data_IF_296589091970
#
_entry.id   IF_296589091970
#
_cell.length_a   1.000
_cell.length_b   1.000
_cell.length_c   1.000
_cell.angle_alpha   90.00
_cell.angle_beta   90.00
_cell.angle_gamma   90.00
#
_symmetry.space_group_name_H-M   'P 1'
#
loop_
_entity.id
_entity.type
_entity.pdbx_description
1 polymer ?
#
# COMPACT_ATOMS: atom_id res chain seq x y z
N UNK A 1 -26.35 -110.06 38.94
CA UNK A 1 -24.64 -109.33 38.15
C UNK A 1 -25.21 -108.41 36.72
N UNK A 2 -25.48 -106.97 37.14
CA UNK A 2 -26.14 -106.00 36.59
C UNK A 2 -25.91 -104.60 37.00
N UNK A 3 -24.39 -104.48 38.04
CA UNK A 3 -25.12 -102.89 38.12
C UNK A 3 -23.50 -102.39 38.36
N UNK A 4 -22.73 -102.52 37.76
CA UNK A 4 -21.38 -101.90 37.67
C UNK A 4 -21.23 -101.33 36.63
N UNK A 5 -22.26 -100.82 35.18
CA UNK A 5 -21.97 -100.72 33.99
C UNK A 5 -22.29 -99.00 34.17
N UNK A 6 -22.90 -98.41 34.92
CA UNK A 6 -23.58 -97.21 35.32
C UNK A 6 -22.56 -96.36 35.28
N UNK A 7 -21.79 -96.37 35.96
CA UNK A 7 -20.90 -96.03 37.27
C UNK A 7 -19.53 -95.43 36.06
N UNK A 8 -19.53 -95.70 34.86
CA UNK A 8 -18.58 -95.47 34.03
C UNK A 8 -18.85 -94.52 32.96
N UNK A 9 -20.18 -94.03 32.68
CA UNK A 9 -20.92 -93.44 31.30
C UNK A 9 -21.29 -91.52 32.04
N UNK A 10 -20.97 -91.44 33.57
CA UNK A 10 -20.97 -90.56 34.34
C UNK A 10 -19.64 -89.48 33.69
N UNK A 11 -18.56 -90.11 33.98
CA UNK A 11 -17.57 -88.84 33.86
C UNK A 11 -17.63 -88.72 32.59
N UNK A 12 -17.63 -89.62 31.26
CA UNK A 12 -17.91 -89.78 30.13
C UNK A 12 -18.84 -88.76 29.50
N UNK A 13 -19.57 -88.33 30.26
CA UNK A 13 -20.99 -87.49 29.96
C UNK A 13 -20.39 -85.94 30.10
N UNK A 14 -20.12 -85.91 31.70
CA UNK A 14 -19.62 -84.60 31.80
C UNK A 14 -18.20 -84.11 30.84
N UNK A 15 -17.32 -85.20 30.57
CA UNK A 15 -16.06 -84.71 29.10
C UNK A 15 -16.83 -84.42 28.15
N UNK A 16 -17.76 -84.82 27.74
CA UNK A 16 -18.71 -84.66 26.34
C UNK A 16 -19.19 -83.47 26.49
N UNK A 17 -20.16 -83.44 27.81
CA UNK A 17 -20.61 -81.74 27.74
C UNK A 17 -19.24 -80.44 28.49
N UNK A 18 -18.41 -80.82 29.12
CA UNK A 18 -17.47 -80.34 29.01
C UNK A 18 -16.73 -79.83 27.74
N UNK A 19 -16.28 -80.48 26.85
CA UNK A 19 -15.95 -79.99 25.18
C UNK A 19 -16.84 -79.30 24.70
N UNK A 20 -18.29 -79.54 24.70
CA UNK A 20 -19.52 -78.69 24.64
C UNK A 20 -19.51 -77.56 24.47
N UNK A 21 -19.63 -77.48 26.03
CA UNK A 21 -19.30 -76.17 26.59
C UNK A 21 -17.96 -75.23 26.23
N UNK A 22 -17.15 -75.78 25.77
CA UNK A 22 -15.67 -74.90 25.49
C UNK A 22 -15.93 -74.87 23.86
N UNK A 23 -16.23 -75.72 23.36
CA UNK A 23 -16.99 -75.42 22.03
C UNK A 23 -17.94 -74.29 21.61
N UNK A 24 -18.67 -74.01 22.56
CA UNK A 24 -19.93 -72.62 22.31
C UNK A 24 -19.06 -71.50 23.48
N UNK A 25 -17.96 -71.36 23.42
CA UNK A 25 -17.24 -69.94 23.65
C UNK A 25 -17.51 -69.39 22.57
N UNK A 26 -18.04 -68.72 21.90
CA UNK A 26 -18.15 -67.50 21.13
C UNK A 26 -16.99 -66.73 20.81
N UNK A 27 -16.24 -66.54 19.76
CA UNK A 27 -15.12 -65.57 19.43
C UNK A 27 -15.39 -64.36 20.20
N UNK A 28 -15.13 -63.97 21.50
CA UNK A 28 -15.23 -62.66 22.04
C UNK A 28 -14.87 -61.87 20.81
N UNK A 29 -15.79 -61.27 19.72
CA UNK A 29 -15.52 -60.10 18.76
C UNK A 29 -15.10 -58.91 19.21
N UNK A 30 -13.69 -58.88 19.05
CA UNK A 30 -13.31 -57.55 19.41
C UNK A 30 -14.19 -56.40 19.07
N UNK A 31 -14.44 -55.75 19.85
CA UNK A 31 -15.18 -54.36 19.36
C UNK A 31 -14.50 -53.68 18.35
N UNK A 32 -15.07 -53.64 17.63
CA UNK A 32 -15.01 -52.87 16.36
C UNK A 32 -14.84 -51.55 16.56
N UNK A 33 -13.23 -51.03 16.66
CA UNK A 33 -13.34 -49.27 16.85
C UNK A 33 -14.41 -48.39 16.44
N UNK A 34 -15.21 -48.13 17.27
CA UNK A 34 -16.12 -46.96 16.77
C UNK A 34 -15.07 -46.06 15.61
N UNK A 35 -16.01 -46.76 14.82
CA UNK A 35 -15.52 -45.31 13.18
C UNK A 35 -16.50 -43.87 13.16
N UNK A 36 -15.72 -43.00 13.05
CA UNK A 36 -16.49 -41.60 12.76
C UNK A 36 -16.30 -41.42 11.43
N UNK A 37 -17.50 -41.20 10.69
CA UNK A 37 -17.82 -40.46 9.32
C UNK A 37 -17.32 -39.57 9.21
N UNK A 38 -16.80 -39.61 8.22
CA UNK A 38 -15.57 -37.87 7.74
C UNK A 38 -15.83 -37.83 5.93
N UNK A 39 -15.79 -36.95 5.67
CA UNK A 39 -15.65 -36.33 4.10
C UNK A 39 -14.55 -35.72 4.12
N UNK A 40 -13.43 -37.11 3.99
CA UNK A 40 -11.89 -36.36 3.08
C UNK A 40 -11.98 -35.74 2.07
N UNK A 41 -10.55 -34.91 1.87
CA UNK A 41 -10.38 -34.06 0.50
C UNK A 41 -9.06 -34.35 0.65
N UNK A 42 -8.52 -34.02 -0.93
CA UNK A 42 -7.08 -34.37 -1.13
C UNK A 42 -6.59 -32.91 -1.21
N UNK A 43 -5.26 -32.41 -0.30
CA UNK A 43 -5.30 -31.44 -0.39
C UNK A 43 -3.97 -31.10 -1.34
N UNK A 44 -4.57 -29.87 -2.59
CA UNK A 44 -3.95 -29.34 -3.56
C UNK A 44 -3.39 -28.17 -3.98
N UNK A 45 -2.61 -27.97 -4.80
CA UNK A 45 -1.87 -26.33 -5.02
C UNK A 45 -2.76 -25.88 -5.87
N UNK A 46 -3.36 -24.93 -5.57
CA UNK A 46 -3.88 -24.33 -6.46
C UNK A 46 -2.82 -22.49 -6.85
N UNK A 47 -3.26 -22.16 -7.82
CA UNK A 47 -2.71 -20.89 -8.59
C UNK A 47 -3.84 -19.62 -7.40
N UNK A 48 -3.17 -19.16 -6.91
CA UNK A 48 -4.10 -18.12 -5.78
C UNK A 48 -3.24 -16.66 -6.38
N UNK A 49 -4.16 -15.73 -6.53
CA UNK A 49 -2.97 -14.15 -6.18
C UNK A 49 -3.65 -13.85 -4.75
N UNK A 50 -2.72 -13.68 -3.73
CA UNK A 50 -2.67 -12.99 -2.43
C UNK A 50 -3.03 -11.57 -2.58
N UNK A 51 -3.80 -10.98 -1.77
CA UNK A 51 -3.97 -9.54 -1.85
C UNK A 51 -3.84 -9.17 -0.70
N UNK A 52 -3.30 -7.95 -0.20
CA UNK A 52 -2.90 -7.07 0.93
C UNK A 52 -4.10 -5.66 1.24
N UNK A 53 -4.72 -5.91 2.22
CA UNK A 53 -5.87 -5.00 2.51
C UNK A 53 -4.91 -3.67 3.19
N UNK A 54 -4.87 -2.42 3.03
CA UNK A 54 -4.18 -1.50 3.51
C UNK A 54 -5.50 -0.09 3.62
N UNK A 55 -5.26 0.58 4.49
CA UNK A 55 -5.88 1.86 5.13
C UNK A 55 -4.69 2.75 4.90
N UNK A 56 -5.11 3.91 3.43
CA UNK A 56 -4.23 5.15 3.47
C UNK A 56 -4.96 6.31 3.10
N UNK A 57 -4.32 7.27 3.50
CA UNK A 57 -5.06 8.97 3.37
C UNK A 57 -4.40 8.77 1.82
N UNK A 58 -5.49 9.97 0.87
CA UNK A 58 -5.49 10.38 -0.05
C UNK A 58 -4.63 11.93 0.03
N UNK A 59 -3.53 12.02 -0.71
CA UNK A 59 -2.60 13.42 -0.58
C UNK A 59 -2.11 13.42 -1.96
N UNK A 60 -2.61 15.37 -2.21
CA UNK A 60 -2.13 15.66 -3.71
C UNK A 60 -0.61 14.87 -4.00
N UNK A 61 -0.63 14.26 -5.71
CA UNK A 61 0.63 14.66 -6.03
C UNK A 61 1.54 15.71 -5.83
N UNK A 62 1.66 16.90 -6.14
CA UNK A 62 1.77 18.25 -5.50
C UNK A 62 1.18 18.92 -4.87
N UNK A 63 2.04 19.35 -3.39
CA UNK A 63 1.29 20.30 -2.98
C UNK A 63 2.02 21.11 -2.82
N UNK A 64 1.73 22.69 -2.71
CA UNK A 64 2.65 23.58 -2.33
C UNK A 64 2.25 24.63 -1.47
N UNK A 65 2.20 25.42 -0.28
CA UNK A 65 2.02 26.88 0.36
C UNK A 65 2.28 27.47 -0.35
N UNK A 66 1.78 28.35 -1.39
CA UNK A 66 2.04 29.91 -1.51
C UNK A 66 2.39 30.70 -0.54
N UNK A 67 3.66 31.23 -0.41
CA UNK A 67 3.79 32.45 0.89
C UNK A 67 4.76 33.08 -0.26
N UNK A 68 4.84 34.74 0.15
CA UNK A 68 5.96 35.67 0.13
C UNK A 68 7.07 35.88 0.48
N UNK A 69 8.20 35.77 -0.42
CA UNK A 69 9.18 35.79 0.57
C UNK A 69 9.83 37.46 0.55
N UNK A 70 8.77 38.58 0.30
CA UNK A 70 8.84 39.58 0.82
C UNK A 70 7.39 40.23 1.74
N UNK A 71 7.48 40.80 2.82
CA UNK A 71 6.36 41.35 3.01
C UNK A 71 5.85 42.79 2.49
N UNK A 72 4.41 42.55 1.88
CA UNK A 72 3.71 43.58 1.03
C UNK A 72 2.58 43.55 1.44
N UNK A 73 1.69 44.94 0.81
CA UNK A 73 0.30 45.01 0.71
C UNK A 73 -0.50 43.83 -0.22
N UNK A 74 -1.23 43.28 -0.22
CA UNK A 74 -1.70 42.41 -1.58
C UNK A 74 -2.43 43.98 -2.53
N UNK A 75 -2.33 44.04 -3.70
CA UNK A 75 -2.72 45.03 -4.82
C UNK A 75 -4.18 44.02 -5.18
N UNK A 76 -3.71 42.74 -5.35
CA UNK A 76 -4.68 42.21 -7.00
C UNK A 76 -4.60 40.47 -6.35
N UNK A 77 -5.77 39.83 -6.38
CA UNK A 77 -5.80 38.16 -6.28
C UNK A 77 -6.34 37.75 -7.21
N UNK A 78 -5.46 37.38 -8.38
CA UNK A 78 -5.57 37.12 -9.84
C UNK A 78 -6.57 35.82 -9.89
N UNK A 79 -6.99 34.99 -8.98
CA UNK A 79 -7.48 33.39 -9.05
C UNK A 79 -8.49 33.73 -7.90
N UNK A 80 -9.66 32.84 -8.05
CA UNK A 80 -10.61 32.53 -7.26
C UNK A 80 -10.59 31.14 -6.73
N UNK A 81 -10.98 30.53 -5.72
CA UNK A 81 -10.92 29.48 -5.01
C UNK A 81 -11.54 28.70 -5.46
N UNK A 82 -10.93 27.49 -5.60
CA UNK A 82 -11.25 26.17 -6.53
C UNK A 82 -11.01 26.41 -7.97
N UNK A 83 -10.29 27.71 -8.47
CA UNK A 83 -9.81 27.97 -9.95
C UNK A 83 -8.85 26.55 -10.07
N UNK A 84 -8.52 26.32 -11.29
CA UNK A 84 -7.91 25.73 -11.93
C UNK A 84 -6.66 26.64 -12.56
N UNK A 85 -5.41 26.81 -12.23
CA UNK A 85 -4.37 27.55 -12.87
C UNK A 85 -3.18 26.72 -13.31
N UNK A 86 -2.26 27.71 -14.44
CA UNK A 86 -1.39 27.16 -15.51
C UNK A 86 -0.58 27.47 -14.55
N UNK A 87 0.99 26.71 -14.57
CA UNK A 87 2.19 27.31 -14.47
C UNK A 87 2.55 28.58 -15.07
N UNK A 88 3.09 29.39 -14.02
CA UNK A 88 3.38 30.70 -14.20
C UNK A 88 2.52 31.78 -14.32
N UNK A 89 1.10 30.96 -13.34
CA UNK A 89 -0.15 32.07 -13.85
C UNK A 89 -0.15 33.12 -12.57
N UNK A 90 0.10 34.75 -12.49
CA UNK A 90 0.09 34.80 -11.21
C UNK A 90 -1.00 34.97 -10.23
N UNK A 91 -0.98 34.22 -9.10
CA UNK A 91 -1.77 33.87 -8.23
C UNK A 91 -1.93 35.08 -7.00
N UNK A 92 -0.99 36.15 -7.06
CA UNK A 92 -1.30 37.48 -6.15
C UNK A 92 -0.09 38.18 -6.37
N UNK A 93 -0.68 39.41 -6.54
CA UNK A 93 0.05 40.76 -6.76
C UNK A 93 0.80 41.63 -5.48
N UNK A 94 1.71 41.43 -4.91
CA UNK A 94 1.89 42.81 -4.04
C UNK A 94 2.12 44.24 -4.64
N UNK A 95 1.98 45.43 -3.62
CA UNK A 95 2.70 46.72 -4.25
C UNK A 95 3.70 46.27 -4.54
N UNK A 96 4.08 47.12 -5.64
CA UNK A 96 5.64 46.82 -7.12
C UNK A 96 5.68 48.69 -6.64
N UNK A 97 4.97 49.94 -6.76
CA UNK A 97 5.43 51.04 -7.13
C UNK A 97 7.00 51.42 -6.77
N UNK A 98 7.02 51.31 -5.35
CA UNK A 98 8.65 51.66 -4.90
C UNK A 98 9.17 50.57 -5.74
N UNK A 99 9.66 49.48 -6.13
CA UNK A 99 10.44 48.56 -6.61
C UNK A 99 10.65 48.74 -8.21
N UNK A 100 9.12 48.95 -8.62
CA UNK A 100 8.95 49.75 -10.29
C UNK A 100 9.93 50.34 -10.90
N UNK A 101 9.56 51.83 -9.70
CA UNK A 101 10.41 53.46 -9.38
C UNK A 101 12.12 53.03 -9.42
N UNK A 102 12.73 52.16 -8.73
CA UNK A 102 14.15 51.35 -8.41
C UNK A 102 14.54 50.83 -9.85
N UNK A 103 14.20 50.07 -10.10
CA UNK A 103 14.51 49.77 -11.65
C UNK A 103 14.51 50.25 -12.49
N UNK A 104 13.26 51.39 -12.81
CA UNK A 104 13.73 52.79 -14.20
C UNK A 104 14.78 53.59 -13.62
N UNK A 105 14.88 53.83 -12.20
CA UNK A 105 16.60 54.29 -11.87
C UNK A 105 17.75 54.00 -12.36
N UNK A 106 17.67 52.46 -11.86
CA UNK A 106 18.79 52.09 -11.99
C UNK A 106 19.17 51.54 -13.77
N UNK A 107 18.45 51.33 -14.48
CA UNK A 107 18.05 51.13 -15.49
C UNK A 107 18.48 52.46 -16.64
N UNK A 108 17.98 53.51 -16.00
CA UNK A 108 18.58 54.63 -16.52
C UNK A 108 20.02 55.47 -16.61
N UNK A 109 20.58 54.49 -15.52
CA UNK A 109 21.43 54.87 -14.74
C UNK A 109 22.45 53.89 -15.61
N UNK A 110 22.41 52.87 -15.69
CA UNK A 110 22.85 51.48 -16.61
C UNK A 110 23.04 52.33 -18.19
N UNK A 111 22.06 52.97 -18.88
CA UNK A 111 21.56 53.41 -20.03
C UNK A 111 22.70 54.59 -20.46
N UNK A 112 23.27 55.39 -19.14
CA UNK A 112 23.75 56.57 -19.17
C UNK A 112 25.66 55.75 -19.59
N UNK A 113 25.64 55.43 -18.72
CA UNK A 113 27.20 54.56 -18.51
C UNK A 113 27.41 53.43 -19.36
N UNK A 114 26.74 53.07 -20.20
CA UNK A 114 26.37 52.56 -21.27
C UNK A 114 26.81 53.28 -22.79
N UNK A 115 26.36 54.27 -22.83
CA UNK A 115 26.66 55.49 -23.80
C UNK A 115 27.96 56.31 -23.40
N UNK A 116 28.75 56.26 -22.13
CA UNK A 116 29.83 56.98 -21.87
C UNK A 116 31.02 55.62 -22.51
N UNK A 117 30.57 54.42 -22.46
CA UNK A 117 31.56 53.33 -22.86
C UNK A 117 31.67 53.57 -24.22
N UNK A 118 30.20 53.92 -25.31
CA UNK A 118 30.80 54.12 -26.17
C UNK A 118 31.28 55.41 -26.79
N UNK A 119 31.01 56.13 -26.02
CA UNK A 119 31.77 57.46 -26.06
C UNK A 119 33.55 57.23 -26.22
N UNK A 120 33.86 56.70 -25.12
CA UNK A 120 35.17 56.37 -25.05
C UNK A 120 35.72 55.20 -25.72
N UNK A 121 34.49 54.02 -25.86
CA UNK A 121 35.92 53.17 -27.43
C UNK A 121 36.22 54.15 -28.14
N UNK A 122 35.35 55.03 -29.43
CA UNK A 122 35.51 56.00 -30.31
C UNK A 122 36.86 56.88 -29.93
N UNK A 123 37.13 56.85 -28.59
CA UNK A 123 38.05 57.74 -27.96
C UNK A 123 39.35 56.90 -27.98
N UNK A 124 39.61 56.07 -27.80
CA UNK A 124 40.35 55.01 -28.00
C UNK A 124 41.08 54.52 -29.02
N UNK A 125 39.91 54.10 -30.25
CA UNK A 125 40.29 54.44 -31.47
C UNK A 125 41.20 55.06 -32.01
N UNK A 126 40.90 56.84 -31.65
CA UNK A 126 41.52 57.87 -31.92
C UNK A 126 42.41 58.12 -30.89
N UNK A 127 43.25 57.37 -30.11
CA UNK A 127 43.83 57.66 -29.31
C UNK A 127 43.97 58.70 -27.97
N UNK A 128 42.83 59.02 -27.92
CA UNK A 128 42.49 60.26 -27.29
C UNK A 128 42.38 60.15 -25.51
N UNK A 129 42.50 58.48 -25.69
CA UNK A 129 42.35 57.97 -24.05
C UNK A 129 43.28 56.98 -24.01
N UNK A 130 43.75 56.08 -22.91
CA UNK A 130 44.18 55.12 -22.67
C UNK A 130 42.84 53.69 -22.74
N UNK A 131 44.22 52.39 -22.20
CA UNK A 131 43.12 51.50 -22.81
C UNK A 131 42.34 50.61 -21.10
N UNK A 132 43.28 51.38 -20.18
CA UNK A 132 43.13 51.05 -18.92
C UNK A 132 41.66 52.13 -18.15
N UNK A 133 41.23 53.00 -18.73
CA UNK A 133 40.67 53.96 -18.44
C UNK A 133 39.21 53.23 -19.67
N UNK A 134 39.58 52.59 -20.30
CA UNK A 134 38.32 51.41 -21.13
C UNK A 134 38.05 51.05 -20.40
N UNK A 135 38.91 50.17 -19.75
CA UNK A 135 38.57 49.06 -18.84
C UNK A 135 37.73 49.36 -17.41
N UNK A 136 38.33 50.25 -17.04
CA UNK A 136 37.82 50.97 -15.81
C UNK A 136 36.31 51.72 -16.05
N UNK A 137 35.79 51.72 -17.34
CA UNK A 137 34.53 52.14 -17.89
C UNK A 137 33.80 51.11 -18.10
N UNK A 138 33.98 49.58 -18.82
CA UNK A 138 33.56 48.56 -18.84
C UNK A 138 33.48 47.55 -16.94
N UNK A 139 34.38 48.21 -16.31
CA UNK A 139 34.25 47.65 -14.94
C UNK A 139 32.72 48.67 -14.12
N UNK A 140 32.81 49.77 -14.73
CA UNK A 140 31.47 50.66 -14.41
C UNK A 140 29.73 50.04 -15.09
N UNK A 141 30.17 49.90 -16.08
CA UNK A 141 28.86 49.56 -17.07
C UNK A 141 28.73 47.73 -16.26
N UNK A 142 29.80 47.07 -16.20
CA UNK A 142 29.21 45.92 -15.23
C UNK A 142 28.55 45.82 -14.00
N UNK A 143 29.09 47.31 -12.92
CA UNK A 143 28.16 47.14 -11.93
C UNK A 143 26.72 47.76 -11.76
N UNK A 144 26.89 48.31 -13.25
CA UNK A 144 25.69 49.63 -13.00
C UNK A 144 24.54 48.17 -13.79
N UNK A 145 25.10 47.16 -14.74
CA UNK A 145 24.43 46.02 -15.04
C UNK A 145 23.69 45.25 -13.60
N UNK A 146 24.54 45.04 -12.92
CA UNK A 146 24.67 44.27 -11.62
C UNK A 146 23.36 44.76 -10.91
N UNK A 147 23.39 45.63 -10.95
CA UNK A 147 22.50 46.67 -10.11
C UNK A 147 20.79 46.78 -10.42
N UNK A 148 20.98 47.20 -12.11
CA UNK A 148 19.79 46.65 -12.96
C UNK A 148 18.91 45.30 -12.71
N UNK A 149 19.66 44.10 -12.17
CA UNK A 149 19.47 42.89 -12.23
C UNK A 149 19.05 42.94 -10.60
N UNK A 150 19.60 43.49 -9.84
CA UNK A 150 19.20 43.39 -8.26
C UNK A 150 17.85 43.62 -8.36
N UNK A 151 17.54 45.22 -8.73
CA UNK A 151 16.33 45.50 -8.88
C UNK A 151 15.33 44.89 -9.69
N UNK A 152 15.50 44.34 -10.57
CA UNK A 152 14.51 43.69 -11.20
C UNK A 152 14.00 41.96 -10.41
N UNK A 153 15.17 41.53 -9.83
CA UNK A 153 15.16 40.57 -8.59
C UNK A 153 13.89 41.44 -7.48
N UNK A 154 14.12 42.21 -7.24
CA UNK A 154 13.02 42.49 -6.12
C UNK A 154 11.84 42.67 -6.67
N UNK A 155 11.88 43.15 -7.94
CA UNK A 155 10.73 43.77 -8.52
C UNK A 155 9.97 42.11 -8.63
N UNK A 156 10.41 41.04 -9.14
CA UNK A 156 9.72 39.73 -9.38
C UNK A 156 9.05 38.94 -7.93
N UNK A 157 9.82 39.39 -6.74
CA UNK A 157 9.04 39.13 -6.00
C UNK A 157 7.80 39.56 -5.50
N UNK A 158 7.68 40.71 -5.65
CA UNK A 158 6.04 41.18 -5.86
C UNK A 158 5.11 40.41 -6.48
N UNK A 159 5.53 39.61 -7.07
CA UNK A 159 4.29 38.01 -8.20
C UNK A 159 4.49 37.14 -7.61
N UNK A 160 3.72 36.75 -7.26
CA UNK A 160 3.52 35.35 -6.74
C UNK A 160 2.89 34.52 -8.11
N UNK A 161 3.86 33.76 -8.47
CA UNK A 161 3.26 32.63 -10.01
C UNK A 161 3.17 31.25 -9.53
N UNK A 162 1.92 30.80 -10.09
CA UNK A 162 1.59 29.16 -9.82
C UNK A 162 3.39 28.53 -10.27
N UNK A 163 3.64 27.86 -9.32
CA UNK A 163 4.78 26.73 -9.88
C UNK A 163 4.70 25.65 -10.82
N UNK A 164 3.19 25.12 -10.76
CA UNK A 164 3.11 24.34 -11.83
C UNK A 164 1.68 24.23 -11.68
N UNK A 165 0.65 23.23 -12.93
CA UNK A 165 -0.54 23.68 -12.45
C UNK A 165 -1.03 22.75 -11.89
N UNK A 166 -2.33 23.39 -11.13
CA UNK A 166 -2.72 23.17 -10.43
C UNK A 166 -4.29 23.75 -9.87
N UNK A 167 -4.88 23.34 -8.73
CA UNK A 167 -5.93 23.82 -8.41
C UNK A 167 -5.98 24.74 -6.79
N UNK A 168 -6.34 25.52 -6.83
CA UNK A 168 -6.06 26.86 -5.88
C UNK A 168 -7.08 26.03 -4.50
N UNK A 169 -6.50 26.48 -3.16
CA UNK A 169 -7.44 25.97 -2.43
C UNK A 169 -8.63 27.39 -1.75
N UNK A 170 -9.62 27.29 -0.87
CA UNK A 170 -9.94 28.01 -0.20
C UNK A 170 -8.98 29.63 0.02
N UNK A 171 -9.60 30.75 -0.32
CA UNK A 171 -8.62 31.55 -0.74
C UNK A 171 -9.22 32.84 0.66
N UNK A 172 -8.69 32.88 2.29
CA UNK A 172 -9.43 33.73 3.14
C UNK A 172 -8.57 35.11 3.12
N UNK A 173 -8.33 35.86 2.08
CA UNK A 173 -7.88 37.06 1.74
C UNK A 173 -8.05 37.96 1.29
N UNK A 174 -8.26 39.45 1.57
CA UNK A 174 -8.63 40.58 0.73
C UNK A 174 -7.67 41.29 0.33
N UNK A 175 -7.68 41.97 -0.77
CA UNK A 175 -7.20 42.63 -1.32
C UNK A 175 -7.26 44.01 -0.53
N UNK A 176 -6.04 44.58 -0.23
CA UNK A 176 -5.39 45.41 0.72
C UNK A 176 -4.96 45.20 2.11
N UNK A 177 -5.22 44.00 2.78
CA UNK A 177 -4.28 43.35 3.42
C UNK A 177 -3.04 43.52 3.66
N UNK A 178 -2.34 43.36 4.56
CA UNK A 178 -0.62 43.61 4.93
C UNK A 178 -0.32 41.93 5.23
N UNK A 179 0.43 41.35 4.29
CA UNK A 179 1.39 40.22 4.44
C UNK A 179 2.91 40.40 4.73
N UNK A 180 3.06 39.01 5.17
CA UNK A 180 4.77 39.10 5.97
C UNK A 180 5.44 38.51 4.86
N UNK A 181 6.43 38.00 5.01
CA UNK A 181 7.61 36.91 4.60
C UNK A 181 6.92 35.81 5.04
N UNK A 182 6.77 35.05 4.44
CA UNK A 182 6.92 33.56 4.97
C UNK A 182 5.22 33.06 5.76
N UNK A 183 4.44 34.01 5.86
CA UNK A 183 2.66 33.65 5.63
C UNK A 183 2.15 32.93 4.76
N UNK A 184 1.31 31.99 4.80
CA UNK A 184 0.65 31.03 3.52
C UNK A 184 -0.40 31.61 3.53
N UNK A 185 -0.54 32.38 2.28
CA UNK A 185 -1.23 32.75 1.36
C UNK A 185 -2.87 32.08 1.09
N UNK A 186 -1.86 30.54 0.13
CA UNK A 186 -3.03 29.53 -0.44
C UNK A 186 -2.52 28.45 0.03
N UNK A 187 -3.08 27.41 -1.04
CA UNK A 187 -2.36 26.26 -0.82
C UNK A 187 -2.50 26.04 -2.61
N UNK A 188 -1.80 25.80 -3.45
CA UNK A 188 -1.96 24.80 -4.82
C UNK A 188 -1.52 23.28 -4.53
N UNK A 189 -2.84 22.50 -5.04
CA UNK A 189 -2.70 20.95 -5.22
C UNK A 189 -2.96 20.92 -7.07
N UNK A 190 -1.57 19.58 -6.83
CA UNK A 190 -1.66 18.90 -8.59
C UNK A 190 -3.04 18.19 -8.09
N UNK A 191 -4.47 18.38 -8.69
CA UNK A 191 -5.81 17.01 -8.37
C UNK A 191 -5.70 16.27 -9.40
N UNK A 192 -5.27 16.42 -10.54
CA UNK A 192 -5.07 15.33 -11.77
C UNK A 192 -4.57 14.24 -11.55
N UNK A 193 -4.12 14.26 -10.64
CA UNK A 193 -3.46 12.74 -10.24
C UNK A 193 -3.41 12.71 -8.29
N UNK A 194 -3.71 11.34 -7.77
CA UNK A 194 -3.75 11.76 -6.48
C UNK A 194 -2.41 10.31 -6.02
N UNK A 195 -2.52 10.68 -4.99
CA UNK A 195 -0.98 9.55 -4.42
C UNK A 195 -1.81 9.04 -2.88
N UNK A 196 -1.67 7.54 -3.01
CA UNK A 196 -1.39 6.80 -1.66
C UNK A 196 0.28 6.47 -1.30
N UNK A 197 0.44 6.81 -0.02
CA UNK A 197 1.53 6.32 0.71
C UNK A 197 1.37 5.36 1.52
N UNK A 198 1.17 3.89 0.82
CA UNK A 198 0.85 2.81 1.85
C UNK A 198 2.18 2.39 2.60
N UNK A 199 1.61 1.69 3.96
CA UNK A 199 2.62 1.18 5.09
C UNK A 199 2.40 -0.14 4.45
N UNK A 200 3.03 -0.77 4.14
CA UNK A 200 3.36 -1.92 3.34
C UNK A 200 3.87 -2.89 4.58
N UNK A 201 3.98 -4.45 5.22
CA UNK A 201 4.84 -5.10 5.91
C UNK A 201 6.64 -5.53 5.16
N UNK A 202 7.12 -6.10 6.14
CA UNK A 202 8.35 -5.97 5.18
C UNK A 202 8.40 -7.30 4.49
N UNK A 203 7.87 -8.36 5.40
CA UNK A 203 7.50 -9.30 4.73
C UNK A 203 7.20 -9.63 3.49
N UNK A 204 6.47 -8.56 2.97
CA UNK A 204 5.84 -8.48 1.45
C UNK A 204 7.00 -7.66 0.04
N UNK A 205 8.16 -7.28 1.21
CA UNK A 205 8.90 -6.65 0.35
C UNK A 205 9.57 -7.44 -1.26
N UNK A 206 10.11 -8.73 -1.17
CA UNK A 206 10.17 -10.14 -2.09
C UNK A 206 9.20 -9.99 -2.94
N UNK A 207 7.86 -9.39 -2.86
CA UNK A 207 6.99 -9.61 -3.71
C UNK A 207 6.43 -8.49 -4.63
N UNK A 208 6.67 -7.07 -4.17
CA UNK A 208 6.54 -5.85 -4.60
C UNK A 208 7.54 -5.38 -5.47
N UNK A 209 6.31 -4.86 -6.70
CA UNK A 209 6.97 -4.77 -7.91
C UNK A 209 6.53 -3.27 -8.32
N UNK A 210 7.31 -1.88 -9.02
CA UNK A 210 6.72 -0.76 -9.70
C UNK A 210 5.45 -1.40 -10.50
N UNK A 211 4.60 -0.41 -11.29
CA UNK A 211 3.72 -1.19 -12.03
C UNK A 211 2.12 -2.20 -12.19
N UNK A 212 3.01 -2.18 -10.33
CA UNK A 212 1.70 -3.04 -9.99
C UNK A 212 0.20 -2.76 -9.93
N UNK A 213 -1.10 -3.11 -10.34
CA UNK A 213 -2.03 -2.77 -10.27
C UNK A 213 -2.40 -2.78 -8.38
N UNK A 214 -3.44 -1.97 -8.20
CA UNK A 214 -3.97 -1.33 -6.70
C UNK A 214 -5.62 -0.72 -7.46
N UNK A 215 -6.45 -1.64 -5.88
CA UNK A 215 -7.78 -1.24 -6.26
C UNK A 215 -8.27 -0.44 -4.85
N UNK A 216 -8.23 0.67 -4.86
CA UNK A 216 -8.99 1.57 -3.83
C UNK A 216 -10.73 2.16 -4.07
N UNK A 217 -10.84 2.24 -2.61
CA UNK A 217 -12.61 2.09 -2.71
C UNK A 217 -12.73 3.16 -1.33
N UNK A 218 -13.32 3.91 -1.22
CA UNK A 218 -13.79 4.75 -0.04
C UNK A 218 -15.30 4.97 0.04
N UNK A 219 -15.59 5.08 1.05
CA UNK A 219 -17.22 5.24 1.85
C UNK A 219 -17.36 6.67 1.63
N UNK A 220 -16.71 7.26 1.08
CA UNK A 220 -17.87 8.35 0.26
C UNK A 220 -18.08 8.05 -0.91
N UNK A 221 -17.85 7.38 -1.71
CA UNK A 221 -17.92 6.27 -3.02
C UNK A 221 -18.70 4.85 -3.13
N UNK A 222 -19.53 4.39 -2.21
CA UNK A 222 -19.26 2.88 -2.11
C UNK A 222 -19.28 2.32 -3.14
N UNK A 223 -20.20 2.89 -3.89
CA UNK A 223 -20.30 1.55 -5.19
C UNK A 223 -19.03 1.63 -6.54
N UNK A 224 -17.95 2.83 -5.97
CA UNK A 224 -17.23 2.84 -6.76
C UNK A 224 -15.74 2.32 -6.58
N UNK A 225 -15.25 1.96 -7.82
CA UNK A 225 -13.57 1.42 -7.10
C UNK A 225 -12.59 2.35 -8.19
N UNK A 226 -11.40 2.84 -7.45
CA UNK A 226 -10.41 4.19 -7.88
C UNK A 226 -9.28 2.58 -8.43
N UNK A 227 -8.66 2.76 -9.59
CA UNK A 227 -7.39 1.68 -10.08
C UNK A 227 -6.43 2.98 -10.01
N UNK A 228 -6.02 2.28 -9.20
CA UNK A 228 -4.14 2.69 -9.14
C UNK A 228 -2.87 2.04 -9.49
N UNK A 229 -1.84 3.20 -9.54
CA UNK A 229 -0.09 1.77 -10.25
C UNK A 229 0.51 2.15 -8.37
N UNK A 230 1.34 0.90 -8.59
CA UNK A 230 2.01 1.06 -7.88
C UNK A 230 3.73 1.81 -8.47
N UNK A 231 3.81 3.23 -7.93
CA UNK A 231 4.77 3.84 -8.79
C UNK A 231 6.32 3.50 -8.12
N UNK A 232 6.47 3.43 -7.35
CA UNK A 232 7.57 3.78 -6.52
C UNK A 232 7.51 2.87 -4.97
N UNK A 233 8.78 2.34 -4.60
CA UNK A 233 8.98 1.79 -3.04
C UNK A 233 9.97 2.59 -2.53
N UNK A 234 9.65 2.98 -1.22
CA UNK A 234 10.71 3.81 -0.52
C UNK A 234 12.46 3.31 -0.30
N UNK A 235 13.02 3.59 0.07
CA UNK A 235 14.57 3.02 -0.25
C UNK A 235 14.55 2.80 1.16
N UNK A 236 13.70 3.14 2.28
CA UNK A 236 14.20 2.97 3.65
C UNK A 236 12.93 2.09 4.58
N UNK A 237 13.16 1.15 5.24
CA UNK A 237 12.33 0.27 5.82
C UNK A 237 11.68 0.96 7.25
N UNK A 238 10.87 1.75 7.36
CA UNK A 238 10.69 2.31 9.29
C UNK A 238 11.54 1.04 10.45
N UNK A 239 12.09 2.01 10.92
CA UNK A 239 12.58 0.91 12.30
C UNK A 239 11.53 0.84 13.20
N UNK A 240 10.45 1.57 13.40
CA UNK A 240 9.47 1.48 14.17
C UNK A 240 8.21 1.02 14.28
N UNK A 241 7.91 0.59 12.93
CA UNK A 241 6.62 -0.54 12.29
C UNK A 241 7.28 -1.55 10.91
N UNK A 242 8.28 -1.73 11.34
CA UNK A 242 8.86 -2.40 10.24
C UNK A 242 7.87 -2.51 8.82
N UNK A 243 7.37 -1.55 8.30
CA UNK A 243 6.89 -1.42 7.26
C UNK A 243 7.88 -0.40 5.95
N UNK A 244 7.43 -0.68 4.84
CA UNK A 244 7.65 -0.15 4.10
C UNK A 244 6.58 1.14 3.06
N UNK A 245 7.58 2.20 2.89
CA UNK A 245 6.38 2.89 2.14
C UNK A 245 6.26 2.52 0.71
N UNK A 246 4.96 2.43 -0.08
CA UNK A 246 5.03 2.00 -0.77
C UNK A 246 3.89 3.57 -1.62
N UNK A 247 4.09 4.22 -2.47
CA UNK A 247 3.77 4.92 -3.24
C UNK A 247 2.71 4.78 -4.74
N UNK A 248 1.32 4.70 -4.35
CA UNK A 248 0.49 4.69 -5.42
C UNK A 248 0.10 5.40 -5.91
N UNK A 249 0.01 5.77 -7.44
CA UNK A 249 -1.08 6.79 -8.03
C UNK A 249 -1.75 6.79 -8.36
N UNK A 250 -2.89 7.35 -8.48
CA UNK A 250 -4.52 6.98 -9.01
C UNK A 250 -4.52 8.44 -9.78
N UNK A 251 -5.49 8.23 -10.78
CA UNK A 251 -5.82 9.14 -11.66
C UNK A 251 -6.98 9.60 -11.04
N UNK A 252 -7.56 10.96 -11.03
CA UNK A 252 -8.56 11.88 -10.36
C UNK A 252 -9.12 12.43 -11.64
N UNK A 253 -9.70 11.75 -13.18
CA UNK A 253 -9.95 12.65 -14.08
C UNK A 253 -11.76 13.41 -14.14
N UNK A 254 -12.27 12.31 -13.38
CA UNK A 254 -13.67 13.51 -12.88
C UNK A 254 -13.45 14.27 -11.46
N UNK A 255 -12.34 14.53 -11.15
CA UNK A 255 -12.55 15.55 -9.94
C UNK A 255 -12.83 15.08 -8.69
N UNK A 256 -13.33 13.69 -8.16
CA UNK A 256 -14.32 13.07 -7.37
C UNK A 256 -13.33 12.97 -6.09
N UNK A 257 -12.02 12.55 -6.23
CA UNK A 257 -11.29 12.33 -5.31
C UNK A 257 -10.35 13.93 -4.61
N UNK A 258 -10.48 13.68 -3.55
CA UNK A 258 -9.79 14.74 -2.84
C UNK A 258 -8.68 14.63 -2.07
N UNK A 259 -7.83 15.21 -1.97
CA UNK A 259 -6.87 15.10 -0.35
C UNK A 259 -7.38 15.35 0.45
N UNK A 260 -6.93 14.09 1.65
CA UNK A 260 -7.69 13.52 2.77
C UNK A 260 -8.67 13.02 2.80
N UNK A 261 -9.31 12.34 1.88
CA UNK A 261 -9.73 11.18 2.22
C UNK A 261 -9.56 10.03 2.21
N UNK A 262 -9.79 8.94 3.27
CA UNK A 262 -9.85 7.61 3.35
C UNK A 262 -9.92 6.55 2.57
N UNK A 263 -9.20 6.22 2.17
CA UNK A 263 -9.39 4.66 1.18
C UNK A 263 -8.55 3.57 1.37
N UNK A 264 -9.62 2.53 1.63
CA UNK A 264 -9.12 1.10 1.58
C UNK A 264 -8.91 0.73 0.14
N UNK A 265 -7.51 -0.03 0.53
CA UNK A 265 -6.44 -0.38 -0.86
C UNK A 265 -6.54 -1.42 -0.89
N UNK A 266 -6.55 -2.28 -1.53
CA UNK A 266 -6.40 -4.09 -2.42
C UNK A 266 -5.48 -3.86 -3.18
N UNK A 267 -3.86 -4.17 -3.00
CA UNK A 267 -2.63 -4.09 -3.65
C UNK A 267 -2.55 -6.09 -3.79
N UNK A 268 -2.81 -6.30 -5.17
CA UNK A 268 -2.95 -7.53 -5.77
C UNK A 268 -1.02 -8.14 -5.63
N UNK A 269 -0.84 -9.27 -5.21
CA UNK A 269 0.18 -9.77 -5.26
C UNK A 269 0.36 -10.51 -6.96
N UNK A 270 1.32 -11.35 -7.10
CA UNK A 270 1.83 -11.70 -8.07
C UNK A 270 1.11 -13.25 -8.09
N UNK A 271 0.76 -13.65 -9.12
CA UNK A 271 0.28 -15.29 -8.75
C UNK A 271 1.17 -16.17 -8.11
N UNK A 272 0.67 -17.01 -7.21
CA UNK A 272 1.32 -18.19 -6.33
C UNK A 272 0.79 -19.33 -6.50
N UNK A 273 1.88 -20.43 -6.44
CA UNK A 273 1.16 -21.63 -5.67
C UNK A 273 1.13 -21.75 -4.55
N UNK A 274 -0.06 -21.76 -3.67
CA UNK A 274 -0.63 -21.84 -2.36
C UNK A 274 -1.38 -23.53 -2.88
N UNK A 275 -0.98 -24.23 -1.40
CA UNK A 275 -1.57 -25.21 -1.13
C UNK A 275 -2.72 -24.49 0.16
N UNK A 276 -4.02 -24.47 -0.55
CA UNK A 276 -4.96 -24.33 0.04
C UNK A 276 -6.32 -25.24 0.45
N UNK A 277 -6.85 -25.27 1.51
CA UNK A 277 -7.87 -25.98 2.52
C UNK A 277 -8.97 -25.24 2.45
N UNK A 278 -10.23 -25.85 2.53
CA UNK A 278 -11.16 -25.85 3.04
C UNK A 278 -11.71 -24.39 4.64
N UNK A 279 -11.64 -23.96 4.75
CA UNK A 279 -11.45 -23.07 6.26
C UNK A 279 -12.54 -24.05 7.63
N UNK A 280 -13.34 -24.68 6.59
CA UNK A 280 -14.12 -25.57 7.54
C UNK A 280 -13.13 -27.11 8.30
N UNK A 281 -12.19 -27.25 7.67
CA UNK A 281 -11.12 -28.45 7.86
C UNK A 281 -10.17 -27.96 8.92
N UNK A 282 -10.16 -26.36 9.39
CA UNK A 282 -9.54 -26.49 10.24
C UNK A 282 -10.16 -26.45 11.98
N UNK A 283 -9.18 -27.01 12.74
CA UNK A 283 -9.76 -26.94 14.21
C UNK A 283 -8.94 -25.62 15.13
N UNK A 284 -9.81 -25.05 15.77
CA UNK A 284 -9.32 -24.10 16.26
C UNK A 284 -9.38 -24.40 17.65
N UNK A 285 -8.16 -24.46 18.49
CA UNK A 285 -7.69 -25.05 19.85
C UNK A 285 -7.46 -23.67 20.48
N UNK A 286 -7.70 -22.46 20.87
CA UNK A 286 -6.88 -21.56 21.35
C UNK A 286 -6.40 -20.34 20.42
N UNK A 287 -5.10 -20.55 20.67
CA UNK A 287 -4.30 -19.87 19.44
C UNK A 287 -3.63 -20.85 18.27
N UNK A 288 -3.60 -22.18 18.41
CA UNK A 288 -3.00 -23.13 17.45
C UNK A 288 -3.70 -23.25 16.85
N UNK A 289 -3.80 -24.23 15.43
CA UNK A 289 -4.55 -24.73 14.43
C UNK A 289 -3.89 -26.20 14.35
N UNK A 290 -5.44 -26.63 13.79
CA UNK A 290 -5.03 -28.00 13.40
C UNK A 290 -6.01 -28.43 12.52
N UNK A 291 -5.23 -29.94 11.79
CA UNK A 291 -5.89 -30.64 10.55
C UNK A 291 -5.79 -32.06 10.94
N UNK A 292 -6.63 -32.56 10.44
CA UNK A 292 -6.52 -34.04 10.81
C UNK A 292 -6.70 -34.60 9.28
N UNK A 293 -5.29 -34.78 9.49
CA UNK A 293 -4.60 -35.94 7.90
C UNK A 293 -4.97 -37.33 8.46
N UNK A 294 -5.65 -37.70 6.98
CA UNK A 294 -6.05 -39.10 7.41
C UNK A 294 -4.51 -39.94 7.02
N UNK A 295 -4.11 -40.99 7.97
CA UNK A 295 -3.37 -42.23 7.55
C UNK A 295 -3.58 -42.96 6.87
N UNK A 296 -2.50 -43.51 6.37
CA UNK A 296 -2.84 -45.55 5.49
C UNK A 296 -3.76 -46.24 6.06
N UNK A 297 -3.35 -46.45 7.73
CA UNK A 297 -3.86 -47.67 8.47
C UNK A 297 -5.19 -47.02 8.68
N UNK A 298 -6.18 -46.21 8.16
CA UNK A 298 -7.78 -45.32 8.59
C UNK A 298 -8.29 -44.83 9.91
N UNK A 299 -7.08 -44.08 10.09
CA UNK A 299 -6.83 -43.54 11.63
C UNK A 299 -6.46 -41.98 10.67
N UNK A 300 -6.78 -40.81 11.90
CA UNK A 300 -6.94 -39.51 11.20
C UNK A 300 -5.51 -39.22 12.54
N UNK A 301 -4.43 -38.33 12.12
CA UNK A 301 -3.51 -37.47 12.82
C UNK A 301 -3.86 -36.50 12.93
N UNK A 302 -3.82 -35.54 14.24
CA UNK A 302 -3.85 -34.43 14.50
C UNK A 302 -2.73 -33.70 14.17
N UNK A 303 -2.34 -32.70 13.62
CA UNK A 303 -1.54 -31.87 12.88
C UNK A 303 -1.32 -30.66 12.71
N UNK A 304 -0.59 -29.76 13.85
CA UNK A 304 -0.89 -28.67 14.03
C UNK A 304 -0.13 -27.54 12.53
N UNK A 305 -0.99 -26.80 12.19
CA UNK A 305 -0.66 -25.92 10.65
C UNK A 305 -0.66 -24.83 11.25
N UNK A 306 0.04 -23.65 10.60
CA UNK A 306 0.32 -22.49 10.16
C UNK A 306 -0.44 -21.93 8.94
N UNK A 307 -1.51 -21.24 9.34
CA UNK A 307 -2.55 -20.38 8.18
C UNK A 307 -1.81 -19.56 7.91
N UNK A 308 -2.08 -18.79 6.43
CA UNK A 308 -1.89 -17.73 6.16
C UNK A 308 -3.86 -16.98 5.89
N UNK A 309 -3.34 -16.04 5.45
CA UNK A 309 -5.01 -15.02 4.49
C UNK A 309 -5.68 -16.05 4.45
N UNK A 310 -7.20 -16.01 4.81
CA UNK A 310 -8.19 -16.29 3.77
C UNK A 310 -8.60 -15.72 2.51
N UNK A 311 -8.81 -16.96 1.56
CA UNK A 311 -9.39 -16.56 0.00
C UNK A 311 -10.50 -16.80 -0.35
N UNK A 312 -11.04 -16.48 -0.11
CA UNK A 312 -12.60 -17.21 -0.24
C UNK A 312 -13.39 -18.00 0.39
N UNK A 313 -13.88 -19.23 0.77
CA UNK A 313 -14.08 -20.28 1.66
C UNK A 313 -12.76 -20.87 1.98
N UNK A 314 -11.85 -20.75 1.13
CA UNK A 314 -10.46 -21.44 1.69
C UNK A 314 -9.75 -20.64 2.44
N UNK A 315 -8.41 -21.29 3.33
CA UNK A 315 -7.63 -20.81 3.48
C UNK A 315 -6.36 -21.16 3.49
N UNK A 316 -5.28 -20.43 3.17
CA UNK A 316 -3.80 -20.70 2.80
C UNK A 316 -2.97 -21.42 3.85
N UNK A 317 -2.50 -22.24 3.42
CA UNK A 317 -2.00 -23.53 4.59
C UNK A 317 -0.14 -22.82 4.40
N UNK A 318 0.53 -22.60 5.48
CA UNK A 318 1.89 -21.65 4.72
C UNK A 318 3.67 -23.42 5.38
N UNK A 319 2.95 -23.90 6.41
CA UNK A 319 3.33 -25.34 7.17
C UNK A 319 2.22 -26.13 7.85
N UNK A 320 3.24 -27.31 7.35
CA UNK A 320 2.11 -28.52 8.43
C UNK A 320 1.84 -29.68 7.57
N UNK A 321 1.32 -29.32 6.41
CA UNK A 321 0.31 -29.86 5.23
C UNK A 321 1.43 -30.08 4.02
N UNK A 322 1.10 -31.18 3.51
CA UNK A 322 1.89 -31.66 2.04
C UNK A 322 1.23 -31.22 0.60
N UNK A 323 1.27 -31.24 -0.53
CA UNK A 323 0.33 -31.76 -1.50
C UNK A 323 0.36 -33.56 -1.45
N UNK A 324 -0.95 -33.75 -1.85
CA UNK A 324 -1.32 -35.06 -1.87
C UNK A 324 -2.10 -35.45 -0.10
N UNK A 325 -1.61 -34.82 0.92
CA UNK A 325 -2.41 -35.44 2.14
C UNK A 325 -3.65 -35.22 1.78
N UNK A 326 -4.58 -36.88 2.75
CA UNK A 326 -6.01 -35.91 2.86
C UNK A 326 -6.18 -36.22 4.40
N UNK A 327 -7.52 -34.91 4.15
CA UNK A 327 -7.51 -34.20 5.50
C UNK A 327 -9.27 -34.48 5.50
N UNK A 328 -9.48 -34.63 6.71
CA UNK A 328 -11.07 -34.57 6.99
C UNK A 328 -11.74 -33.01 6.68
N UNK A 329 -12.49 -32.86 6.07
CA UNK A 329 -13.62 -31.45 5.68
C UNK A 329 -14.71 -31.07 6.64
N UNK A 330 -15.13 -32.68 6.45
CA UNK A 330 -16.63 -32.36 7.32
C UNK A 330 -16.92 -33.60 8.47
N UNK A 331 -17.22 -33.46 9.60
CA UNK A 331 -17.35 -34.30 10.84
C UNK A 331 -16.23 -34.44 11.26
N UNK A 332 -15.68 -33.54 11.84
CA UNK A 332 -14.73 -32.93 12.65
C UNK A 332 -14.75 -32.59 14.29
N UNK A 333 -16.49 -32.51 14.45
CA UNK A 333 -17.11 -32.57 15.87
C UNK A 333 -16.72 -33.65 17.13
N UNK A 334 -16.73 -34.88 16.29
CA UNK A 334 -16.05 -35.77 17.32
C UNK A 334 -14.72 -36.74 16.50
N UNK A 335 -14.21 -35.93 16.29
CA UNK A 335 -12.71 -36.43 15.90
C UNK A 335 -11.61 -35.85 17.24
N UNK A 336 -10.79 -37.17 17.33
CA UNK A 336 -9.28 -36.81 18.21
C UNK A 336 -8.39 -37.56 17.47
N UNK A 337 -7.36 -37.19 18.38
CA UNK A 337 -6.29 -37.64 17.40
C UNK A 337 -6.28 -39.16 17.67
N UNK A 338 -5.82 -39.96 16.87
CA UNK A 338 -5.45 -41.86 16.80
C UNK A 338 -6.98 -42.40 16.34
N UNK A 339 -8.13 -41.09 16.09
CA UNK A 339 -9.30 -41.90 15.99
C UNK A 339 -9.81 -42.61 14.75
N UNK A 340 -9.92 -43.80 14.63
CA UNK A 340 -10.48 -44.50 12.97
C UNK A 340 -11.83 -43.67 12.79
N UNK A 341 -11.61 -44.02 11.16
CA UNK A 341 -12.45 -42.58 10.21
C UNK A 341 -13.00 -43.62 9.32
N UNK A 342 -14.04 -43.66 8.58
CA UNK A 342 -14.47 -43.90 7.53
C UNK A 342 -15.41 -42.78 6.60
N UNK A 343 -13.99 -42.37 5.79
CA UNK A 343 -14.57 -41.56 4.89
C UNK A 343 -15.89 -42.26 3.72
N UNK A 344 -16.50 -40.96 4.13
CA UNK A 344 -18.05 -40.80 3.15
C UNK A 344 -17.86 -40.89 1.47
N UNK A 345 -16.15 -40.07 1.32
CA UNK A 345 -16.21 -39.92 -0.18
C UNK A 345 -16.08 -41.55 -1.19
N UNK A 346 -15.31 -42.29 -0.64
CA UNK A 346 -15.26 -43.19 -1.01
C UNK A 346 -15.99 -44.69 -1.32
N UNK A 347 -17.05 -44.41 -0.63
CA UNK A 347 -19.01 -45.52 -0.97
C UNK A 347 -19.37 -44.86 -1.73
N UNK A 348 -19.11 -43.77 -2.75
CA UNK A 348 -20.02 -43.39 -3.78
C UNK A 348 -19.19 -44.16 -5.05
N UNK A 349 -18.02 -45.14 -5.24
CA UNK A 349 -17.77 -45.30 -6.30
C UNK A 349 -18.08 -46.64 -6.69
#
# INVERSE_FOLDING_TARGET
>A
MKMRIWLWLLPLALLVAGLWYLRQAEPVSKPQPKQVNIRAQTVRQSLAEPSIKLVSKLAANRSVAVSPEVTGRIVKIGVRSGQRVKQGETLIALDEGKQRAELAEQSASLRDEKRKLRDMRRLVERGAITNSELEGQEATVAQAQARVDAAQYELSLRTLPAPFNGTVSLIDLSEGALVNSGDVLLHLDELAKLRLDLAVPERYLALLRPGMAVTATSSAWPDQSFSGVLETLDSRISNETQNIKARVIIPNPTGQLRPGMMMNVELSLPAQKMTLIPAQSVEYAGEQRFVYRLETDGRVKRISVELGDTHGEEVWVIKGLSVGDRIAVEGLVNLRDGAYVRDLAEVKG
#
